data_IF_593078135810
#
_entry.id   IF_593078135810
#
_cell.length_a   1.000
_cell.length_b   1.000
_cell.length_c   1.000
_cell.angle_alpha   90.00
_cell.angle_beta   90.00
_cell.angle_gamma   90.00
#
_symmetry.space_group_name_H-M   'P 1'
#
loop_
_entity.id
_entity.type
_entity.pdbx_description
1 polymer ?
#
# COMPACT_ATOMS: atom_id res chain seq x y z
N UNK A 1 3.26 -2.20 0.71
CA UNK A 1 1.90 -0.67 1.28
C UNK A 1 0.99 -1.12 -0.23
N UNK A 2 -0.11 -1.78 -0.08
CA UNK A 2 -1.51 -1.47 -0.97
C UNK A 2 -2.08 -0.24 -0.10
N UNK A 3 -2.80 0.32 -1.23
CA UNK A 3 -3.05 2.24 -1.27
C UNK A 3 -4.51 2.54 -1.51
N UNK A 4 -4.72 3.03 -0.97
CA UNK A 4 -6.43 3.63 -0.10
C UNK A 4 -6.71 4.99 -0.90
N UNK A 5 -8.15 4.69 -1.08
CA UNK A 5 -9.21 5.74 -0.77
C UNK A 5 -10.30 5.54 0.09
N UNK A 6 -11.17 6.65 0.59
CA UNK A 6 -11.80 6.53 1.41
C UNK A 6 -13.55 6.49 1.16
N UNK A 7 -14.28 6.47 2.24
CA UNK A 7 -14.19 6.49 4.08
C UNK A 7 -15.08 5.56 4.81
N UNK A 8 -14.93 5.47 5.85
CA UNK A 8 -16.16 5.33 6.92
C UNK A 8 -15.85 3.56 6.59
N UNK A 9 -16.32 2.76 7.97
CA UNK A 9 -16.41 1.21 8.11
C UNK A 9 -16.95 0.61 6.79
N UNK A 10 -16.12 1.02 5.94
CA UNK A 10 -16.43 0.27 4.09
C UNK A 10 -17.52 -0.03 4.13
N UNK A 11 -18.15 0.88 4.08
CA UNK A 11 -19.75 1.35 4.31
C UNK A 11 -20.50 0.92 2.38
N UNK A 12 -21.14 0.28 2.35
CA UNK A 12 -22.21 0.46 1.25
C UNK A 12 -22.54 1.54 0.80
N UNK A 13 -22.21 2.10 0.03
CA UNK A 13 -22.86 3.40 -0.38
C UNK A 13 -24.17 3.85 -0.55
N UNK A 14 -24.74 2.27 -1.13
CA UNK A 14 -26.02 2.48 -1.29
C UNK A 14 -27.27 2.12 -0.27
N UNK A 15 -26.56 1.87 1.11
CA UNK A 15 -27.29 0.91 1.55
C UNK A 15 -27.01 1.04 3.60
N UNK A 16 -25.66 1.83 3.27
CA UNK A 16 -25.28 2.19 4.81
C UNK A 16 -25.22 1.38 5.49
N UNK A 17 -24.81 -0.20 5.46
CA UNK A 17 -24.30 -1.17 6.23
C UNK A 17 -23.06 -1.17 6.18
N UNK A 18 -21.92 -1.43 6.98
CA UNK A 18 -20.31 -1.89 7.17
C UNK A 18 -20.16 -3.08 5.80
N UNK A 19 -19.12 -2.98 4.93
CA UNK A 19 -18.50 -3.78 4.16
C UNK A 19 -18.16 -5.16 4.97
N UNK A 20 -18.87 -6.15 3.73
CA UNK A 20 -18.35 -7.72 4.14
C UNK A 20 -17.70 -7.83 2.94
N UNK A 21 -16.81 -8.73 3.57
CA UNK A 21 -16.46 -9.76 2.52
C UNK A 21 -16.74 -10.18 1.77
N UNK A 22 -16.14 -11.04 0.79
CA UNK A 22 -16.82 -11.96 -0.09
C UNK A 22 -17.44 -13.50 0.78
N UNK A 23 -17.61 -13.45 2.42
CA UNK A 23 -17.38 -14.81 3.25
C UNK A 23 -18.60 -14.11 3.93
N UNK A 24 -18.84 -13.11 3.79
CA UNK A 24 -19.85 -12.08 4.94
C UNK A 24 -19.50 -11.81 6.05
N UNK A 25 -18.34 -11.52 5.96
CA UNK A 25 -17.74 -11.34 7.40
C UNK A 25 -17.78 -9.52 7.40
N UNK A 26 -17.40 -8.76 8.35
CA UNK A 26 -17.53 -7.74 8.56
C UNK A 26 -16.03 -6.88 8.63
N UNK A 27 -15.39 -6.52 8.00
CA UNK A 27 -14.05 -5.60 7.76
C UNK A 27 -13.72 -5.26 9.20
N UNK A 28 -12.84 -5.50 9.49
CA UNK A 28 -12.15 -5.26 10.84
C UNK A 28 -10.80 -5.10 10.83
N UNK A 29 -10.31 -4.04 12.06
CA UNK A 29 -9.05 -4.10 12.72
C UNK A 29 -7.56 -3.32 11.57
N UNK A 30 -8.04 -2.42 10.79
CA UNK A 30 -7.37 -1.65 9.33
C UNK A 30 -7.52 -2.60 8.40
N UNK A 31 -8.21 -3.27 8.26
CA UNK A 31 -8.33 -3.89 7.09
C UNK A 31 -9.52 -3.05 6.19
N UNK A 32 -8.79 -3.14 5.24
CA UNK A 32 -10.04 -1.84 4.04
C UNK A 32 -10.63 -3.09 2.99
N UNK A 33 -11.84 -2.55 2.60
CA UNK A 33 -12.78 -2.83 1.78
C UNK A 33 -13.21 -2.11 0.85
N UNK A 34 -13.39 -2.25 -0.57
CA UNK A 34 -13.72 -1.17 -1.44
C UNK A 34 -14.66 -1.71 -2.26
N UNK A 35 -15.49 -1.70 -2.85
CA UNK A 35 -16.49 -2.10 -4.79
C UNK A 35 -16.00 -0.90 -5.22
N UNK A 36 -15.94 -1.26 -6.55
CA UNK A 36 -15.55 -0.18 -7.53
C UNK A 36 -16.22 -1.40 -8.95
N UNK A 37 -16.97 -0.68 -9.61
CA UNK A 37 -18.06 -0.79 -11.10
C UNK A 37 -18.30 -2.54 -10.51
N UNK A 38 -18.24 -3.34 -11.61
CA UNK A 38 -18.58 -4.41 -11.63
C UNK A 38 -17.82 -5.40 -10.51
N UNK A 39 -16.67 -5.37 -10.18
CA UNK A 39 -15.70 -6.23 -9.78
C UNK A 39 -15.61 -5.86 -7.89
N UNK A 40 -15.36 -7.35 -7.42
CA UNK A 40 -15.89 -7.37 -6.04
C UNK A 40 -14.35 -7.27 -5.29
N UNK A 41 -14.50 -6.36 -3.72
CA UNK A 41 -14.15 -6.70 -2.68
C UNK A 41 -12.40 -6.40 -3.43
N UNK A 42 -11.69 -5.04 -3.09
CA UNK A 42 -10.09 -5.66 -2.85
C UNK A 42 -9.93 -5.24 -1.08
N UNK A 43 -9.21 -6.12 -0.60
CA UNK A 43 -8.93 -6.36 0.76
C UNK A 43 -7.56 -5.21 0.86
N UNK A 44 -6.77 -4.61 1.55
CA UNK A 44 -5.98 -3.83 1.99
C UNK A 44 -5.45 -4.67 3.37
N UNK A 45 -4.42 -5.08 3.96
CA UNK A 45 -3.60 -5.80 5.01
C UNK A 45 -2.44 -4.71 5.11
N UNK A 46 -2.10 -3.80 6.01
CA UNK A 46 -1.57 -2.95 6.23
C UNK A 46 -0.22 -4.07 7.47
N UNK A 47 1.10 -4.07 6.65
CA UNK A 47 2.07 -5.02 7.51
C UNK A 47 3.32 -4.09 7.72
N UNK A 48 3.32 -3.95 9.09
CA UNK A 48 4.39 -3.49 10.11
C UNK A 48 5.61 -4.24 9.91
N UNK A 49 6.26 -4.00 9.26
CA UNK A 49 7.46 -4.57 9.00
C UNK A 49 7.80 -6.08 8.21
N UNK A 50 8.88 -6.09 7.58
CA UNK A 50 9.00 -7.54 6.79
C UNK A 50 8.80 -8.90 6.96
N UNK A 51 9.06 -9.13 8.31
CA UNK A 51 9.34 -10.37 9.44
C UNK A 51 7.48 -10.27 9.32
N UNK A 52 7.00 -9.57 9.00
CA UNK A 52 4.94 -9.71 9.09
C UNK A 52 4.75 -10.20 7.89
N UNK A 53 4.89 -10.28 6.33
CA UNK A 53 4.73 -9.92 5.43
C UNK A 53 4.56 -11.38 5.13
N UNK A 54 5.18 -12.41 5.50
CA UNK A 54 5.79 -14.33 5.00
C UNK A 54 4.35 -14.36 5.95
N UNK A 55 4.02 -14.17 7.12
CA UNK A 55 3.06 -14.92 8.42
C UNK A 55 1.56 -14.66 8.04
N UNK A 56 1.59 -12.96 6.76
CA UNK A 56 0.23 -12.76 6.82
C UNK A 56 -0.25 -13.61 5.51
N UNK A 57 1.11 -13.32 4.04
CA UNK A 57 1.09 -14.18 2.81
C UNK A 57 0.63 -15.73 3.58
N UNK A 58 1.59 -16.38 4.20
CA UNK A 58 0.99 -17.23 4.51
C UNK A 58 -0.57 -18.18 5.19
N UNK A 59 -0.78 -17.26 6.20
CA UNK A 59 -2.17 -17.30 6.63
C UNK A 59 -3.21 -16.86 5.45
N UNK A 60 -3.30 -16.10 4.65
CA UNK A 60 -4.19 -15.62 3.65
C UNK A 60 -3.74 -16.80 2.25
N UNK A 61 -2.74 -17.38 2.13
CA UNK A 61 -2.69 -18.74 1.02
C UNK A 61 -3.26 -20.32 1.86
N UNK A 62 -2.84 -20.34 2.96
CA UNK A 62 -3.40 -20.87 3.37
C UNK A 62 -5.20 -21.53 3.77
N UNK A 63 -5.99 -20.56 3.72
CA UNK A 63 -7.12 -20.18 3.49
C UNK A 63 -7.58 -20.28 1.98
N UNK A 64 -6.64 -20.17 1.35
CA UNK A 64 -7.01 -20.38 -0.30
C UNK A 64 -6.67 -21.85 -0.81
N UNK A 65 -5.86 -22.58 0.24
CA UNK A 65 -5.42 -23.52 0.08
C UNK A 65 -6.29 -24.59 0.35
N UNK A 66 -7.15 -24.13 1.23
CA UNK A 66 -8.33 -24.94 2.12
C UNK A 66 -9.72 -25.18 1.25
N UNK A 67 -9.72 -23.78 0.66
CA UNK A 67 -11.00 -23.26 -0.67
C UNK A 67 -10.87 -24.23 -1.43
N UNK A 68 -9.58 -24.11 -2.08
CA UNK A 68 -9.13 -24.91 -3.55
C UNK A 68 -9.61 -26.78 -3.44
N UNK A 69 -9.10 -26.98 -2.18
CA UNK A 69 -9.39 -28.15 -2.18
C UNK A 69 -10.59 -28.88 -1.64
N UNK A 70 -11.67 -27.22 -1.30
CA UNK A 70 -12.93 -27.74 -0.98
C UNK A 70 -13.86 -27.69 -2.75
N UNK A 71 -13.84 -26.74 -3.07
CA UNK A 71 -14.04 -26.56 -4.41
C UNK A 71 -13.71 -27.95 -5.38
N UNK A 72 -12.93 -28.69 -5.34
CA UNK A 72 -12.35 -29.72 -5.57
C UNK A 72 -13.06 -30.80 -5.23
N UNK A 73 -14.13 -30.97 -4.12
CA UNK A 73 -14.70 -31.91 -3.50
C UNK A 73 -16.10 -31.67 -3.77
N UNK A 74 -16.53 -30.20 -4.69
CA UNK A 74 -17.67 -30.32 -4.74
C UNK A 74 -17.89 -29.85 -6.26
N UNK A 75 -18.51 -30.75 -7.00
CA UNK A 75 -18.18 -31.04 -8.70
C UNK A 75 -19.35 -29.90 -8.98
N UNK A 76 -19.90 -29.02 -8.51
CA UNK A 76 -21.13 -28.04 -9.02
C UNK A 76 -20.35 -26.52 -7.88
N UNK A 77 -19.54 -26.62 -7.80
CA UNK A 77 -18.31 -25.94 -7.07
C UNK A 77 -17.60 -24.55 -7.82
N UNK A 78 -18.12 -23.52 -8.70
CA UNK A 78 -17.67 -22.87 -9.12
C UNK A 78 -16.99 -21.92 -8.24
N UNK A 79 -15.68 -21.54 -8.11
CA UNK A 79 -14.58 -20.97 -7.27
C UNK A 79 -14.99 -19.41 -7.97
N UNK A 80 -15.73 -18.23 -7.42
CA UNK A 80 -15.16 -16.61 -8.03
C UNK A 80 -13.82 -16.55 -8.26
N UNK A 81 -13.92 -15.93 -9.28
CA UNK A 81 -13.33 -15.64 -10.41
C UNK A 81 -11.98 -15.33 -9.72
N UNK A 82 -10.71 -16.68 -9.98
CA UNK A 82 -9.27 -16.68 -9.39
C UNK A 82 -8.98 -15.21 -8.55
N UNK A 83 -8.82 -15.98 -7.21
CA UNK A 83 -8.46 -14.49 -6.24
C UNK A 83 -7.20 -14.07 -6.59
N UNK A 84 -7.46 -12.81 -7.06
CA UNK A 84 -5.85 -12.13 -7.41
C UNK A 84 -5.35 -11.42 -5.97
N UNK A 85 -4.33 -11.76 -5.42
CA UNK A 85 -2.96 -11.25 -4.65
C UNK A 85 -2.22 -10.27 -5.13
N UNK A 86 -2.04 -9.02 -4.87
CA UNK A 86 -1.01 -7.86 -5.42
C UNK A 86 -0.53 -7.83 -3.61
N UNK A 87 0.65 -8.02 -4.10
CA UNK A 87 2.15 -7.72 -3.00
C UNK A 87 2.94 -6.80 -3.43
N UNK A 88 2.50 -5.51 -3.00
CA UNK A 88 3.17 -4.28 -2.89
C UNK A 88 4.52 -4.00 -2.07
N UNK A 89 5.31 -4.05 -2.61
CA UNK A 89 6.35 -3.91 -2.17
C UNK A 89 7.31 -2.64 -1.94
N UNK A 90 7.52 -2.26 -1.05
CA UNK A 90 8.23 -0.08 -0.99
C UNK A 90 9.34 -0.68 -1.33
N UNK A 91 10.47 0.03 -2.34
CA UNK A 91 11.72 -0.10 -2.20
C UNK A 91 12.08 1.84 -2.02
N UNK A 92 12.66 1.34 -0.32
CA UNK A 92 12.57 2.83 0.01
C UNK A 92 14.30 3.30 -0.59
N UNK A 93 15.07 3.31 -1.28
CA UNK A 93 16.22 3.69 -1.46
C UNK A 93 17.24 4.59 -0.31
N UNK A 94 17.49 3.85 0.80
CA UNK A 94 18.09 4.54 1.86
C UNK A 94 19.64 4.45 1.59
N UNK A 95 20.24 5.06 0.72
CA UNK A 95 21.33 5.94 0.60
C UNK A 95 21.60 6.97 0.59
N UNK A 96 21.31 7.51 1.78
CA UNK A 96 22.19 8.54 2.44
C UNK A 96 23.59 7.91 2.52
N UNK A 97 24.49 8.36 2.26
CA UNK A 97 25.80 7.75 2.01
C UNK A 97 26.84 7.80 2.91
N UNK A 98 26.21 7.67 4.33
CA UNK A 98 27.16 7.87 5.21
C UNK A 98 27.09 7.15 6.65
N UNK A 99 26.01 6.38 6.59
CA UNK A 99 25.46 5.21 7.79
C UNK A 99 26.20 4.02 7.68
N UNK A 100 27.14 3.53 8.75
CA UNK A 100 27.00 2.11 8.58
C UNK A 100 26.27 1.23 8.80
N UNK A 101 24.79 1.66 8.77
CA UNK A 101 24.13 0.40 8.73
C UNK A 101 23.85 -0.70 8.69
N UNK A 102 23.87 -1.90 9.19
CA UNK A 102 23.50 -3.11 8.86
C UNK A 102 22.66 -3.34 7.91
N UNK A 103 22.58 -3.07 6.40
CA UNK A 103 21.48 -3.13 5.95
C UNK A 103 20.49 -4.24 5.86
N UNK A 104 19.71 -4.18 6.97
CA UNK A 104 18.04 -4.86 6.98
C UNK A 104 17.88 -5.43 5.35
N UNK A 105 17.90 -6.77 5.05
CA UNK A 105 18.01 -7.13 4.02
C UNK A 105 16.48 -7.35 3.85
N UNK A 106 16.93 -6.39 2.57
CA UNK A 106 15.40 -5.74 1.81
C UNK A 106 15.00 -6.45 1.40
N UNK A 107 13.34 -6.80 1.21
CA UNK A 107 12.21 -7.65 1.45
C UNK A 107 12.36 -8.50 -0.55
N UNK A 108 12.96 -9.16 -1.00
CA UNK A 108 13.42 -9.11 -2.69
C UNK A 108 12.23 -10.56 -3.17
N UNK A 109 12.39 -10.33 -4.33
CA UNK A 109 11.13 -10.90 -4.69
C UNK A 109 11.74 -12.38 -5.01
N UNK A 110 13.02 -12.53 -4.62
CA UNK A 110 13.53 -14.07 -4.42
C UNK A 110 12.92 -14.78 -2.96
N UNK A 111 12.86 -13.46 -2.26
CA UNK A 111 12.50 -13.70 -0.61
C UNK A 111 10.95 -14.30 -0.92
N UNK A 112 10.25 -13.30 -1.56
CA UNK A 112 8.72 -13.96 -1.71
C UNK A 112 8.55 -15.21 -2.56
N UNK A 113 9.20 -15.58 -3.23
CA UNK A 113 9.12 -16.39 -4.28
C UNK A 113 9.50 -17.74 -3.50
N UNK A 114 10.82 -17.88 -2.64
CA UNK A 114 11.28 -19.33 -1.62
C UNK A 114 10.11 -19.24 -0.55
N UNK A 115 9.12 -18.12 -0.34
CA UNK A 115 7.92 -18.50 0.48
C UNK A 115 7.05 -18.96 -0.23
N UNK A 116 6.76 -18.93 -1.66
CA UNK A 116 5.64 -18.90 -2.25
C UNK A 116 5.64 -20.36 -2.82
N UNK A 117 7.47 -20.73 -3.04
CA UNK A 117 7.23 -22.38 -3.17
C UNK A 117 7.23 -23.35 -1.60
N UNK A 118 7.46 -22.44 -0.58
CA UNK A 118 7.49 -23.36 0.64
C UNK A 118 5.20 -23.88 0.67
N UNK A 119 4.87 -23.10 0.06
CA UNK A 119 3.16 -23.40 -0.25
C UNK A 119 2.72 -23.87 -1.15
N UNK A 120 3.22 -23.84 -1.99
CA UNK A 120 2.89 -24.63 -3.54
C UNK A 120 4.43 -25.17 -4.00
N UNK A 121 4.68 -26.83 -4.19
CA UNK A 121 5.90 -26.58 -5.20
C UNK A 121 5.69 -27.20 -6.28
N UNK A 122 4.41 -27.16 -6.99
CA UNK A 122 3.87 -26.97 -8.28
C UNK A 122 4.52 -24.96 -8.71
N UNK A 123 4.38 -24.17 -7.69
CA UNK A 123 4.69 -22.75 -8.35
C UNK A 123 5.24 -22.58 -9.79
N UNK A 124 4.57 -21.54 -10.84
CA UNK A 124 4.77 -21.24 -12.12
C UNK A 124 5.06 -19.98 -11.39
N UNK A 125 5.97 -19.62 -12.37
CA UNK A 125 6.35 -18.15 -12.71
C UNK A 125 5.94 -17.51 -14.12
N UNK A 126 5.44 -16.27 -14.60
CA UNK A 126 5.06 -16.02 -15.78
C UNK A 126 5.18 -14.47 -15.64
N UNK A 127 6.35 -13.50 -16.44
CA UNK A 127 5.91 -12.28 -16.51
C UNK A 127 5.87 -11.04 -15.11
N UNK A 128 6.53 -11.72 -14.56
CA UNK A 128 6.45 -11.51 -12.89
C UNK A 128 4.86 -11.89 -11.65
N UNK A 129 4.47 -12.98 -12.24
CA UNK A 129 2.96 -13.32 -11.92
C UNK A 129 3.41 -14.25 -11.46
N UNK A 130 3.27 -15.18 -10.05
CA UNK A 130 3.60 -15.99 -9.63
C UNK A 130 2.13 -17.17 -9.04
N UNK A 131 1.86 -17.99 -9.64
CA UNK A 131 0.62 -19.08 -10.12
C UNK A 131 0.96 -20.16 -9.14
N UNK A 132 -0.16 -20.31 -7.97
CA UNK A 132 -0.21 -20.91 -6.91
C UNK A 132 -1.66 -22.32 -7.60
N UNK A 133 -1.50 -23.74 -6.64
CA UNK A 133 -2.72 -24.27 -6.18
C UNK A 133 -2.88 -24.47 -7.98
N UNK A 134 -2.24 -24.79 -8.77
CA UNK A 134 -2.47 -25.04 -10.52
C UNK A 134 -3.16 -23.70 -10.58
N UNK A 135 -2.49 -22.96 -10.63
CA UNK A 135 -3.10 -21.67 -11.38
C UNK A 135 -4.43 -20.92 -10.70
N UNK A 136 -4.81 -21.42 -9.66
CA UNK A 136 -6.02 -21.19 -9.03
C UNK A 136 -5.72 -20.06 -8.08
N UNK A 137 -4.58 -19.58 -8.30
CA UNK A 137 -4.63 -18.52 -7.39
C UNK A 137 -3.15 -17.64 -8.15
N UNK A 138 -3.54 -16.32 -8.10
CA UNK A 138 -2.25 -15.25 -8.94
C UNK A 138 -1.56 -14.13 -7.86
N UNK A 139 -0.40 -14.08 -7.71
CA UNK A 139 0.13 -13.47 -6.73
C UNK A 139 1.13 -12.48 -7.65
N UNK A 140 0.79 -11.33 -7.64
CA UNK A 140 1.67 -9.98 -8.57
C UNK A 140 2.69 -9.16 -7.35
N UNK A 141 3.87 -8.99 -7.79
CA UNK A 141 4.96 -8.36 -6.89
C UNK A 141 5.30 -7.10 -7.98
N UNK A 142 4.51 -6.15 -7.27
CA UNK A 142 4.95 -4.75 -7.77
C UNK A 142 5.79 -4.11 -6.89
N UNK A 143 6.87 -3.98 -7.12
CA UNK A 143 8.09 -3.00 -6.73
C UNK A 143 7.83 -1.43 -6.90
N UNK A 144 7.45 -0.62 -6.01
CA UNK A 144 6.92 1.12 -5.93
C UNK A 144 8.23 1.50 -4.87
N UNK A 145 8.22 3.01 -5.53
CA UNK A 145 9.28 3.96 -4.99
C UNK A 145 8.36 4.87 -5.35
N UNK A 146 8.81 5.77 -4.12
CA UNK A 146 8.19 7.75 -4.06
C UNK A 146 9.14 8.09 -4.53
N UNK A 147 9.68 7.72 -5.87
CA UNK A 147 10.98 8.49 -6.21
C UNK A 147 10.40 10.12 -7.09
N UNK A 148 10.43 11.01 -5.66
CA UNK A 148 10.12 12.09 -5.70
C UNK A 148 11.84 13.21 -5.95
N UNK A 149 11.77 14.23 -6.69
CA UNK A 149 13.04 14.91 -6.80
C UNK A 149 13.03 15.75 -5.83
N UNK A 150 14.46 15.81 -5.26
CA UNK A 150 15.02 16.27 -4.12
C UNK A 150 14.84 18.13 -4.41
N UNK A 151 13.97 18.33 -3.43
CA UNK A 151 13.59 20.27 -3.10
C UNK A 151 14.37 20.48 -1.93
N UNK A 152 14.45 22.04 -1.29
CA UNK A 152 14.67 22.73 0.07
C UNK A 152 13.55 22.18 1.05
N UNK A 153 13.41 22.14 2.06
CA UNK A 153 12.50 21.93 2.85
C UNK A 153 11.73 20.56 2.75
N UNK A 154 11.97 19.96 1.80
CA UNK A 154 11.91 18.30 1.84
C UNK A 154 12.49 17.07 2.47
N UNK A 155 12.05 16.06 3.40
CA UNK A 155 12.90 15.31 4.04
C UNK A 155 13.72 14.52 2.80
N UNK A 156 14.56 13.78 3.26
CA UNK A 156 16.36 13.74 2.02
C UNK A 156 15.48 12.11 1.71
N UNK A 157 15.12 11.33 2.26
CA UNK A 157 14.89 9.69 2.22
C UNK A 157 13.52 9.45 1.46
N UNK A 158 13.37 8.48 0.88
CA UNK A 158 12.09 8.72 -0.34
C UNK A 158 11.06 7.75 0.08
N UNK A 159 10.38 8.21 0.74
CA UNK A 159 9.19 7.92 1.13
C UNK A 159 7.43 8.19 1.16
N UNK A 160 6.77 7.70 1.26
CA UNK A 160 5.45 8.29 1.05
C UNK A 160 5.17 9.88 1.97
N UNK A 161 6.05 9.84 2.89
CA UNK A 161 5.63 11.17 3.96
C UNK A 161 6.37 12.01 2.55
N UNK A 162 7.68 11.91 1.95
CA UNK A 162 8.44 12.85 1.39
C UNK A 162 7.51 13.22 0.55
N UNK A 163 6.79 12.26 -0.72
CA UNK A 163 5.55 12.28 -1.56
C UNK A 163 5.09 13.57 -1.09
N UNK A 164 4.10 13.38 0.30
CA UNK A 164 3.14 13.73 0.65
C UNK A 164 3.82 15.63 1.22
N UNK A 165 4.88 15.64 1.94
CA UNK A 165 5.45 16.97 2.37
C UNK A 165 5.51 17.52 0.68
N UNK A 166 6.08 17.29 -0.32
CA UNK A 166 6.54 17.72 -1.82
C UNK A 166 5.15 18.29 -1.86
N UNK A 167 4.32 17.48 -2.04
CA UNK A 167 2.44 17.90 -2.96
C UNK A 167 2.24 19.89 -1.60
N UNK A 168 2.54 19.43 -0.72
CA UNK A 168 2.14 20.75 0.22
C UNK A 168 2.98 21.46 -0.05
N UNK A 169 4.53 21.80 -0.28
CA UNK A 169 5.33 22.96 -0.29
C UNK A 169 5.13 23.14 -2.08
N UNK A 170 4.77 22.15 -3.11
CA UNK A 170 3.86 22.45 -4.43
C UNK A 170 2.98 23.13 -4.18
N UNK A 171 1.74 22.90 -3.37
CA UNK A 171 0.56 23.66 -3.32
C UNK A 171 0.66 25.18 -2.31
N UNK A 172 1.83 25.05 -1.59
CA UNK A 172 1.82 25.98 -0.94
C UNK A 172 3.67 26.64 -0.57
N UNK A 173 3.94 27.26 -2.22
CA UNK A 173 5.46 27.78 -2.00
C UNK A 173 6.14 28.67 -1.01
N UNK A 174 5.70 29.28 -0.28
CA UNK A 174 6.72 29.68 1.16
C UNK A 174 6.37 29.00 2.32
N UNK A 175 5.80 27.69 2.11
CA UNK A 175 5.58 26.78 3.32
C UNK A 175 6.99 25.78 3.72
N UNK A 176 7.40 25.85 2.53
CA UNK A 176 9.00 24.93 2.63
C UNK A 176 9.78 25.62 2.97
N UNK A 177 9.79 26.92 3.32
CA UNK A 177 10.96 28.08 3.78
C UNK A 177 10.51 28.13 5.13
N UNK A 178 9.67 27.93 5.65
CA UNK A 178 9.49 28.30 7.01
C UNK A 178 9.04 26.98 8.16
N UNK A 179 8.97 25.95 7.21
CA UNK A 179 9.66 24.27 7.75
C UNK A 179 10.78 24.14 7.88
N UNK A 180 11.98 24.50 6.53
CA UNK A 180 13.56 24.75 6.64
C UNK A 180 13.77 25.65 7.86
N UNK A 181 13.34 26.98 7.91
CA UNK A 181 13.68 27.61 9.09
C UNK A 181 13.43 27.37 10.57
N UNK A 182 12.67 26.44 11.03
CA UNK A 182 12.20 25.88 11.82
C UNK A 182 13.09 24.35 11.98
N UNK A 183 12.99 23.46 11.32
CA UNK A 183 13.81 22.78 11.70
C UNK A 183 15.12 22.69 11.52
N UNK A 184 15.69 23.50 10.74
CA UNK A 184 17.12 23.89 10.66
C UNK A 184 17.94 24.46 11.98
N UNK A 185 17.12 24.54 13.11
CA UNK A 185 17.10 24.77 14.23
C UNK A 185 17.33 23.46 15.50
N UNK A 186 16.97 22.05 14.76
CA UNK A 186 17.32 20.89 15.73
C UNK A 186 17.43 19.88 14.43
N UNK A 187 18.49 18.95 15.13
CA UNK A 187 18.64 17.74 14.47
C UNK A 187 17.59 17.02 14.61
N UNK A 188 16.57 16.19 13.51
CA UNK A 188 15.80 15.44 14.04
C UNK A 188 15.73 14.32 12.39
N UNK A 189 15.08 13.16 12.97
CA UNK A 189 14.70 11.72 11.91
C UNK A 189 13.90 11.89 10.94
N UNK A 190 14.10 11.54 9.87
CA UNK A 190 13.09 11.66 8.58
C UNK A 190 11.24 11.76 8.82
N UNK A 191 11.03 10.90 10.18
CA UNK A 191 9.39 11.00 10.21
C UNK A 191 9.18 11.89 11.49
N UNK A 192 10.35 11.86 12.07
CA UNK A 192 9.90 13.67 13.45
C UNK A 192 10.12 14.89 12.22
N UNK A 193 10.65 14.82 10.82
CA UNK A 193 10.56 15.66 9.80
C UNK A 193 9.37 15.93 9.13
N UNK A 194 8.79 14.44 8.75
CA UNK A 194 6.65 14.75 8.45
C UNK A 194 6.44 14.99 9.13
N UNK A 195 6.36 14.56 10.63
CA UNK A 195 5.51 15.14 11.98
C UNK A 195 5.37 16.38 12.00
N UNK A 196 6.65 17.04 11.27
CA UNK A 196 6.46 18.65 11.81
C UNK A 196 5.43 19.65 10.75
N UNK A 197 5.48 18.80 9.39
CA UNK A 197 4.15 19.36 8.92
C UNK A 197 3.29 18.91 9.81
N UNK A 198 2.22 18.48 9.91
CA UNK A 198 1.46 17.34 10.80
C UNK A 198 1.35 18.32 11.81
N UNK A 199 2.75 18.68 12.54
CA UNK A 199 2.24 19.04 14.10
C UNK A 199 1.94 21.14 13.70
N UNK A 200 2.26 21.08 12.68
CA UNK A 200 2.44 22.99 12.53
C UNK A 200 0.71 23.26 11.50
N UNK A 201 0.43 22.65 10.50
CA UNK A 201 -0.44 23.05 9.45
C UNK A 201 -2.01 22.02 9.82
N UNK A 202 -1.87 20.87 9.97
CA UNK A 202 -2.64 19.75 10.56
C UNK A 202 -2.66 19.88 11.88
N UNK A 203 -2.85 21.28 13.44
CA UNK A 203 -2.20 21.03 14.90
C UNK A 203 -3.75 20.19 15.57
N UNK A 204 -4.96 20.57 14.39
CA UNK A 204 -6.08 20.43 14.98
C UNK A 204 -6.20 18.55 15.04
N UNK A 205 -5.55 18.12 13.84
CA UNK A 205 -5.61 16.88 13.58
C UNK A 205 -4.43 15.54 13.56
N UNK A 206 -5.00 14.24 14.28
CA UNK A 206 -4.29 13.65 14.62
C UNK A 206 -3.20 12.74 13.75
N UNK A 207 -2.44 12.17 14.07
CA UNK A 207 -1.73 11.37 12.68
C UNK A 207 -2.31 10.26 11.70
N UNK A 208 -3.63 9.94 12.37
CA UNK A 208 -4.46 8.64 11.40
C UNK A 208 -5.26 9.87 10.96
N UNK A 209 -5.88 11.15 10.65
CA UNK A 209 -6.53 12.27 10.41
C UNK A 209 -5.71 13.47 9.16
N UNK A 210 -4.62 13.11 9.46
CA UNK A 210 -3.63 14.23 8.73
C UNK A 210 -3.68 13.75 7.39
N UNK A 211 -3.75 12.35 6.62
CA UNK A 211 -3.94 12.30 5.60
C UNK A 211 -5.22 12.08 4.96
N UNK A 212 -6.12 12.41 5.55
CA UNK A 212 -7.79 12.36 5.07
C UNK A 212 -8.09 14.27 4.59
N UNK A 213 -7.33 14.59 5.74
CA UNK A 213 -7.24 16.40 5.48
C UNK A 213 -6.70 16.80 3.79
N UNK A 214 -5.18 16.22 3.71
CA UNK A 214 -4.66 16.13 2.65
C UNK A 214 -5.72 15.92 1.73
N UNK A 215 -6.71 14.61 1.44
CA UNK A 215 -7.14 14.59 0.43
C UNK A 215 -8.58 15.55 0.31
N UNK A 216 -8.73 15.95 1.72
CA UNK A 216 -10.10 17.65 1.27
C UNK A 216 -8.98 18.29 1.11
N UNK A 217 -8.37 18.95 1.03
CA UNK A 217 -7.68 20.62 1.18
C UNK A 217 -7.55 20.19 -0.81
N UNK A 218 -8.92 21.09 -1.16
CA UNK A 218 -8.42 21.10 -2.73
C UNK A 218 -7.19 21.81 -3.45
N UNK A 219 -6.43 22.23 -2.72
CA UNK A 219 -5.19 23.02 -3.17
C UNK A 219 -4.11 21.67 -3.19
N UNK A 220 -3.66 21.08 -2.28
CA UNK A 220 -2.98 19.73 -1.84
C UNK A 220 -3.28 18.75 -2.79
N UNK A 221 -4.23 18.47 -3.12
CA UNK A 221 -5.49 17.15 -3.71
C UNK A 221 -4.86 16.78 -5.04
N UNK A 222 -4.80 18.04 -5.96
CA UNK A 222 -4.45 17.85 -7.39
C UNK A 222 -2.90 17.70 -7.36
N UNK A 223 -2.17 18.62 -6.59
CA UNK A 223 -0.73 18.49 -6.66
C UNK A 223 -0.10 16.58 -6.31
N UNK A 224 -0.59 16.10 -5.44
CA UNK A 224 -0.92 14.94 -4.67
C UNK A 224 -0.92 13.79 -5.35
N UNK A 225 -2.25 13.82 -6.29
CA UNK A 225 -2.64 12.68 -7.15
C UNK A 225 -2.02 12.92 -8.60
N UNK A 226 -1.87 13.97 -9.17
CA UNK A 226 -0.49 13.95 -10.11
C UNK A 226 1.12 13.37 -9.82
N UNK A 227 1.31 13.90 -8.31
CA UNK A 227 2.68 13.10 -8.16
C UNK A 227 2.45 11.63 -8.11
N UNK A 228 1.56 11.05 -7.61
CA UNK A 228 1.16 9.80 -7.27
C UNK A 228 1.16 8.88 -8.98
N UNK A 229 0.52 10.05 -9.63
CA UNK A 229 0.39 8.94 -10.88
C UNK A 229 1.63 9.21 -11.95
N UNK A 230 2.40 10.48 -11.40
CA UNK A 230 4.28 10.76 -12.19
C UNK A 230 4.88 8.96 -11.89
N UNK A 231 4.58 9.26 -10.07
CA UNK A 231 5.75 7.35 -10.03
C UNK A 231 5.07 6.14 -10.35
N UNK A 232 3.68 6.31 -10.81
CA UNK A 232 3.21 4.90 -11.34
C UNK A 232 2.39 4.69 -10.22
N UNK A 233 2.14 4.98 -9.13
CA UNK A 233 1.36 4.74 -7.84
C UNK A 233 0.24 4.48 -8.20
N UNK A 234 -0.54 5.28 -8.92
CA UNK A 234 -2.24 4.72 -9.69
C UNK A 234 -1.99 4.02 -10.77
N UNK A 235 -1.12 3.41 -11.42
CA UNK A 235 -1.08 2.29 -11.72
C UNK A 235 -1.79 0.61 -11.27
N UNK A 236 -0.92 0.94 -10.05
CA UNK A 236 -0.92 0.19 -9.21
C UNK A 236 -2.18 -0.27 -8.64
N UNK A 237 -2.98 0.60 -8.55
CA UNK A 237 -4.66 0.95 -8.17
C UNK A 237 -5.47 0.02 -9.27
N UNK A 238 -4.99 1.12 -10.49
CA UNK A 238 -5.68 0.88 -11.94
C UNK A 238 -5.54 -0.58 -11.71
N UNK A 239 -4.49 -1.15 -11.46
CA UNK A 239 -4.29 -3.22 -11.87
C UNK A 239 -4.82 -3.58 -10.82
N UNK A 240 -5.20 -3.01 -9.94
CA UNK A 240 -6.36 -3.57 -8.03
C UNK A 240 -7.58 -3.61 -9.32
N UNK A 241 -8.00 -2.47 -9.63
CA UNK A 241 -9.51 -2.16 -9.92
C UNK A 241 -9.53 -2.63 -11.35
N UNK A 242 -8.88 -3.22 -12.90
CA UNK A 242 -9.14 -3.42 -13.80
C UNK A 242 -8.17 -5.27 -14.20
N UNK A 243 -8.17 -5.75 -13.08
CA UNK A 243 -7.42 -7.10 -13.25
C UNK A 243 -8.10 -7.90 -14.56
N UNK A 244 -6.71 -7.69 -15.67
CA UNK A 244 -7.20 -8.21 -17.12
C UNK A 244 -7.60 -9.33 -16.97
N UNK A 245 -8.71 -9.32 -18.19
CA UNK A 245 -9.32 -10.85 -18.47
C UNK A 245 -8.87 -11.77 -19.47
#
# INVERSE_FOLDING_TARGET
MLVTRDWEEAYDKSTKKPAKDPRDEVVKGGRYAFYQGRIAYAEVTPVDGESKILPIAKLRTGDIKGYVEESQKQPNYVPPTEPKYIIVLSVDDDTLATENAEKLPTLSVQHVKSVLESLDSQLVVEKDVFYLFSRSCAVHITRWKADTPQAAGIPAKQTLERLVCAAICEAHATRSEDVEAWLSKKVRSPKAYAWSYMAGWYAEHGCDDFYREIWRDDTVRPVLERQLKAIGAWAIFDTLSHPSA
#
